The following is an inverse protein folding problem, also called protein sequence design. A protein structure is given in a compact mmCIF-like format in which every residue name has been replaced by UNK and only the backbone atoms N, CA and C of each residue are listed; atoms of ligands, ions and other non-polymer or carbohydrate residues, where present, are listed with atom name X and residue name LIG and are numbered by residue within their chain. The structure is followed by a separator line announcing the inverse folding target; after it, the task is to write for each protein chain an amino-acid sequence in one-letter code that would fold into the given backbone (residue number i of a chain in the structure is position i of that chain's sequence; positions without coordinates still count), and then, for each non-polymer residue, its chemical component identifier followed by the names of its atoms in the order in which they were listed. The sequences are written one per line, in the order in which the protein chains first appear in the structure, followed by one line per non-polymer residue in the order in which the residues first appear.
data_IF_142220542678
#
_entry.id   IF_142220542678
#
_cell.length_a   1.000
_cell.length_b   1.000
_cell.length_c   1.000
_cell.angle_alpha   90.00
_cell.angle_beta   90.00
_cell.angle_gamma   90.00
#
_symmetry.space_group_name_H-M   'P 1'
#
loop_
_entity.id
_entity.type
_entity.pdbx_description
1 polymer ?
#
# COMPACT_ATOMS: atom_id res chain seq x y z
N UNK A 1 -24.22 -33.15 -24.28
CA UNK A 1 -24.99 -32.31 -23.00
C UNK A 1 -26.39 -33.65 -23.68
N UNK A 2 -27.15 -34.26 -22.53
CA UNK A 2 -27.88 -35.36 -22.82
C UNK A 2 -29.33 -34.34 -22.46
N UNK A 3 -30.20 -34.41 -23.07
CA UNK A 3 -31.24 -33.49 -22.86
C UNK A 3 -32.40 -34.02 -21.95
N UNK A 4 -32.04 -35.07 -21.56
CA UNK A 4 -33.02 -35.79 -20.55
C UNK A 4 -32.29 -35.17 -19.17
N UNK A 5 -30.59 -35.18 -19.31
CA UNK A 5 -30.51 -34.68 -18.05
C UNK A 5 -30.34 -32.82 -17.90
N UNK A 6 -30.57 -31.84 -18.95
CA UNK A 6 -31.11 -30.55 -18.89
C UNK A 6 -32.25 -30.57 -18.60
N UNK A 7 -33.56 -31.03 -19.21
CA UNK A 7 -34.90 -30.45 -19.06
C UNK A 7 -35.57 -31.45 -18.21
N UNK A 8 -35.87 -30.53 -17.02
CA UNK A 8 -36.62 -31.26 -15.77
C UNK A 8 -38.10 -31.65 -16.19
N UNK A 9 -39.03 -30.81 -16.93
CA UNK A 9 -40.12 -31.54 -17.55
C UNK A 9 -39.62 -32.63 -18.55
N UNK A 10 -38.96 -33.15 -18.89
CA UNK A 10 -38.27 -34.51 -19.35
C UNK A 10 -37.99 -35.60 -18.73
N UNK A 11 -36.80 -35.12 -17.37
CA UNK A 11 -36.26 -35.93 -16.73
C UNK A 11 -37.73 -36.38 -15.79
N UNK A 12 -38.64 -35.79 -15.55
CA UNK A 12 -39.78 -36.16 -13.96
C UNK A 12 -41.27 -36.34 -15.88
N UNK A 13 -40.20 -36.75 -16.43
CA UNK A 13 -42.17 -37.39 -17.63
C UNK A 13 -42.63 -38.11 -16.73
N UNK A 14 -43.80 -38.04 -17.08
CA UNK A 14 -45.38 -38.97 -16.17
C UNK A 14 -46.07 -39.42 -17.65
N UNK A 15 -45.34 -40.58 -17.88
CA UNK A 15 -46.84 -41.48 -19.03
C UNK A 15 -48.18 -41.26 -19.10
N UNK A 16 -48.90 -41.13 -17.50
CA UNK A 16 -50.02 -41.11 -17.01
C UNK A 16 -50.61 -39.87 -16.83
N UNK A 17 -49.41 -38.37 -16.87
CA UNK A 17 -49.92 -37.41 -17.17
C UNK A 17 -48.80 -36.64 -17.59
N UNK A 18 -48.65 -36.56 -19.00
CA UNK A 18 -48.02 -36.45 -20.20
C UNK A 18 -47.43 -34.59 -19.63
N UNK A 19 -46.56 -33.99 -19.99
CA UNK A 19 -46.11 -32.61 -19.47
C UNK A 19 -47.12 -32.12 -21.05
N UNK A 20 -47.30 -30.37 -21.08
CA UNK A 20 -47.88 -30.47 -21.92
C UNK A 20 -46.99 -29.66 -22.92
N UNK A 21 -46.50 -29.77 -24.18
CA UNK A 21 -45.65 -29.62 -25.42
C UNK A 21 -44.95 -28.13 -24.93
N UNK A 22 -46.21 -27.40 -24.72
CA UNK A 22 -45.71 -25.68 -24.21
C UNK A 22 -44.82 -25.73 -22.76
N UNK A 23 -45.18 -26.51 -22.14
CA UNK A 23 -44.39 -26.68 -20.82
C UNK A 23 -42.47 -26.69 -21.32
N UNK A 24 -42.26 -27.72 -22.34
CA UNK A 24 -41.17 -28.23 -22.41
C UNK A 24 -40.49 -26.72 -23.80
N UNK A 25 -40.94 -26.17 -24.59
CA UNK A 25 -41.05 -25.18 -25.26
C UNK A 25 -40.59 -23.67 -24.12
N UNK A 26 -41.48 -23.40 -23.05
CA UNK A 26 -41.26 -22.59 -22.19
C UNK A 26 -39.36 -22.92 -21.23
N UNK A 27 -39.62 -23.98 -20.80
CA UNK A 27 -38.61 -24.96 -20.46
C UNK A 27 -37.03 -24.26 -20.95
N UNK A 28 -37.17 -24.49 -22.35
CA UNK A 28 -35.86 -24.44 -23.41
C UNK A 28 -36.09 -23.01 -23.46
N UNK A 29 -36.64 -22.25 -23.53
CA UNK A 29 -36.95 -20.67 -23.74
C UNK A 29 -36.27 -20.31 -22.82
N UNK A 30 -36.46 -20.45 -21.73
CA UNK A 30 -35.95 -19.83 -20.62
C UNK A 30 -34.47 -20.59 -20.13
N UNK A 31 -34.41 -21.26 -20.35
CA UNK A 31 -32.51 -21.69 -20.29
C UNK A 31 -31.85 -21.11 -21.69
N UNK A 32 -32.37 -20.78 -22.44
CA UNK A 32 -31.93 -20.47 -23.72
C UNK A 32 -31.55 -18.97 -23.67
N UNK A 33 -32.44 -17.87 -22.80
CA UNK A 33 -32.52 -16.76 -22.44
C UNK A 33 -31.58 -16.90 -21.47
N UNK A 34 -31.36 -17.60 -20.35
CA UNK A 34 -30.68 -17.56 -19.15
C UNK A 34 -29.36 -17.36 -19.73
N UNK A 35 -29.11 -18.52 -21.08
CA UNK A 35 -27.29 -18.79 -21.44
C UNK A 35 -27.11 -17.72 -22.41
N UNK A 36 -27.99 -16.91 -22.93
CA UNK A 36 -27.73 -15.54 -23.70
C UNK A 36 -27.49 -14.66 -22.76
N UNK A 37 -28.23 -14.29 -21.54
CA UNK A 37 -27.28 -13.23 -20.25
C UNK A 37 -26.03 -13.60 -19.80
N UNK A 38 -26.10 -14.63 -19.64
CA UNK A 38 -24.62 -15.62 -19.49
C UNK A 38 -23.33 -15.35 -20.75
N UNK A 39 -24.05 -15.17 -21.62
CA UNK A 39 -23.15 -15.17 -22.61
C UNK A 39 -22.38 -13.34 -22.64
N UNK A 40 -23.46 -12.70 -22.48
CA UNK A 40 -23.36 -11.34 -22.54
C UNK A 40 -22.62 -10.78 -21.31
N UNK A 41 -22.53 -11.54 -20.12
CA UNK A 41 -21.45 -11.05 -18.87
C UNK A 41 -20.33 -11.52 -19.24
N UNK A 42 -20.23 -13.19 -19.52
CA UNK A 42 -19.07 -13.66 -20.01
C UNK A 42 -18.24 -12.43 -21.07
N UNK A 43 -19.01 -11.67 -21.96
CA UNK A 43 -18.22 -10.57 -23.19
C UNK A 43 -17.86 -9.59 -21.94
N UNK A 44 -18.46 -8.85 -21.18
CA UNK A 44 -18.27 -7.40 -20.59
C UNK A 44 -16.95 -7.72 -19.82
N UNK A 45 -17.05 -9.02 -18.98
CA UNK A 45 -15.21 -9.96 -18.35
C UNK A 45 -14.41 -9.92 -19.32
N UNK A 46 -14.66 -10.59 -20.65
CA UNK A 46 -13.71 -11.22 -21.78
C UNK A 46 -13.32 -9.66 -22.23
N UNK A 47 -13.55 -8.64 -22.58
CA UNK A 47 -13.50 -7.27 -22.64
C UNK A 47 -13.07 -6.50 -21.95
N UNK A 48 -12.14 -7.10 -20.52
CA UNK A 48 -11.30 -6.32 -19.67
C UNK A 48 -10.41 -7.07 -19.12
N UNK A 49 -10.70 -8.64 -19.44
CA UNK A 49 -9.70 -9.41 -18.53
C UNK A 49 -9.51 -10.74 -19.45
N UNK A 50 -8.18 -10.82 -19.67
CA UNK A 50 -7.90 -12.53 -20.26
C UNK A 50 -8.59 -13.71 -19.34
N UNK A 51 -8.99 -14.61 -19.88
CA UNK A 51 -9.98 -15.23 -19.19
C UNK A 51 -9.61 -16.93 -19.72
N UNK A 52 -9.76 -17.86 -18.66
CA UNK A 52 -9.85 -18.90 -19.29
C UNK A 52 -11.55 -19.47 -19.29
N UNK A 53 -11.62 -20.58 -20.20
CA UNK A 53 -13.17 -21.16 -20.67
C UNK A 53 -13.38 -22.31 -20.03
N UNK A 54 -14.18 -22.50 -19.02
CA UNK A 54 -14.25 -24.53 -19.36
C UNK A 54 -15.61 -24.73 -20.10
N UNK A 55 -14.82 -25.86 -21.02
CA UNK A 55 -15.41 -26.18 -21.72
C UNK A 55 -16.82 -26.91 -21.72
N UNK A 56 -17.26 -27.65 -20.20
CA UNK A 56 -18.29 -28.09 -19.88
C UNK A 56 -18.90 -27.39 -18.89
N UNK A 57 -18.48 -26.49 -18.56
CA UNK A 57 -19.45 -25.71 -17.80
C UNK A 57 -19.21 -23.90 -18.30
N UNK A 58 -20.25 -23.31 -19.36
CA UNK A 58 -20.60 -22.11 -20.01
C UNK A 58 -20.13 -21.23 -18.92
N UNK A 59 -20.82 -20.97 -17.56
CA UNK A 59 -21.17 -20.13 -16.43
C UNK A 59 -20.05 -20.24 -15.45
N UNK A 60 -18.63 -20.70 -15.72
CA UNK A 60 -17.48 -20.49 -15.21
C UNK A 60 -16.41 -20.06 -16.36
N UNK A 61 -15.91 -19.04 -15.23
CA UNK A 61 -14.48 -18.53 -16.29
C UNK A 61 -13.68 -18.39 -15.07
N UNK A 62 -12.48 -18.80 -15.35
CA UNK A 62 -11.11 -18.40 -15.00
C UNK A 62 -10.57 -17.11 -15.69
N UNK A 63 -10.49 -15.94 -14.06
CA UNK A 63 -10.40 -14.63 -14.63
C UNK A 63 -8.68 -14.36 -14.29
N UNK A 64 -7.75 -13.63 -15.07
CA UNK A 64 -6.57 -13.81 -14.89
C UNK A 64 -6.51 -12.26 -14.70
N UNK A 65 -5.68 -11.93 -13.10
CA UNK A 65 -5.57 -10.53 -12.26
C UNK A 65 -4.06 -10.63 -12.73
N UNK A 66 -3.67 -10.04 -13.27
CA UNK A 66 -2.38 -9.16 -13.68
C UNK A 66 -1.96 -7.66 -12.76
N UNK A 67 -0.94 -8.19 -11.49
CA UNK A 67 -0.03 -6.93 -11.30
C UNK A 67 0.52 -6.04 -11.64
N UNK A 68 0.93 -4.80 -10.94
CA UNK A 68 2.09 -4.10 -11.12
C UNK A 68 3.19 -4.58 -11.71
N UNK A 69 3.23 -5.42 -10.23
CA UNK A 69 4.80 -6.52 -10.65
C UNK A 69 5.02 -7.34 -11.65
N UNK A 70 3.90 -7.56 -12.85
CA UNK A 70 3.74 -8.68 -13.45
C UNK A 70 3.38 -9.91 -12.79
N UNK A 71 2.71 -10.31 -11.90
CA UNK A 71 2.33 -11.26 -11.25
C UNK A 71 0.99 -11.54 -11.52
N UNK A 72 0.73 -12.94 -11.88
CA UNK A 72 -0.99 -13.50 -12.13
C UNK A 72 -1.47 -14.08 -10.94
N UNK A 73 -2.62 -13.83 -11.11
CA UNK A 73 -3.21 -14.06 -10.00
C UNK A 73 -4.73 -14.96 -10.45
N UNK A 74 -5.03 -16.58 -10.38
CA UNK A 74 -6.06 -16.98 -10.78
C UNK A 74 -7.19 -16.52 -10.12
N UNK A 75 -8.62 -16.11 -10.20
CA UNK A 75 -10.02 -15.76 -9.95
C UNK A 75 -10.86 -16.69 -10.64
N UNK A 76 -11.39 -17.99 -9.71
CA UNK A 76 -12.74 -18.93 -10.21
C UNK A 76 -13.60 -18.13 -10.18
N UNK A 77 -14.73 -17.66 -11.24
CA UNK A 77 -15.37 -16.71 -10.96
C UNK A 77 -16.72 -17.64 -11.66
N UNK A 78 -17.88 -18.05 -11.16
CA UNK A 78 -19.18 -18.77 -11.46
C UNK A 78 -20.20 -17.70 -11.65
N UNK A 79 -20.79 -17.70 -12.95
CA UNK A 79 -22.68 -16.50 -13.33
C UNK A 79 -23.68 -17.60 -13.09
N UNK A 80 -23.56 -18.82 -12.88
CA UNK A 80 -24.86 -19.70 -12.39
C UNK A 80 -25.86 -19.00 -11.91
N UNK A 81 -25.21 -18.31 -10.55
CA UNK A 81 -26.39 -17.55 -9.63
C UNK A 81 -26.78 -16.48 -10.24
N UNK A 82 -26.75 -15.61 -11.79
CA UNK A 82 -27.43 -14.45 -12.50
C UNK A 82 -28.43 -14.60 -12.32
N UNK A 83 -29.25 -13.56 -12.22
CA UNK A 83 -28.51 -11.88 -11.93
C UNK A 83 -29.08 -11.88 -10.89
N UNK A 84 -28.43 -12.42 -9.57
CA UNK A 84 -27.77 -12.73 -7.98
C UNK A 84 -26.14 -12.53 -8.46
N UNK A 85 -25.37 -11.84 -7.55
CA UNK A 85 -23.99 -11.45 -7.35
C UNK A 85 -23.21 -13.04 -7.72
N UNK A 86 -22.01 -12.86 -8.65
CA UNK A 86 -21.39 -14.32 -9.09
C UNK A 86 -20.88 -15.05 -7.40
N UNK A 87 -20.71 -16.07 -7.76
CA UNK A 87 -20.31 -17.01 -6.93
C UNK A 87 -18.46 -16.90 -7.26
N UNK A 88 -17.55 -16.65 -6.42
CA UNK A 88 -16.44 -16.20 -6.66
C UNK A 88 -15.64 -17.55 -5.22
N UNK A 89 -14.60 -18.32 -5.82
CA UNK A 89 -14.01 -19.07 -5.27
C UNK A 89 -12.39 -18.39 -5.12
N UNK A 90 -12.04 -17.46 -3.81
CA UNK A 90 -10.92 -17.00 -3.67
C UNK A 90 -9.85 -18.04 -3.23
N UNK A 91 -8.71 -18.21 -3.90
CA UNK A 91 -7.44 -19.16 -3.59
C UNK A 91 -6.83 -18.45 -2.25
N UNK A 92 -6.44 -19.28 -1.17
CA UNK A 92 -5.64 -18.97 0.07
C UNK A 92 -4.90 -17.45 0.05
N UNK A 93 -3.82 -17.58 -1.49
CA UNK A 93 -3.38 -16.31 -1.70
C UNK A 93 -3.31 -15.57 -1.86
N UNK A 94 -4.88 -15.27 -2.65
CA UNK A 94 -5.69 -14.39 -2.75
C UNK A 94 -6.31 -13.41 -1.59
N UNK A 95 -6.96 -14.67 -0.65
CA UNK A 95 -7.62 -13.86 0.65
C UNK A 95 -6.52 -13.58 1.61
N UNK A 96 -5.67 -14.22 1.62
CA UNK A 96 -4.43 -13.26 2.42
C UNK A 96 -3.90 -11.77 1.81
N UNK A 97 -4.14 -11.92 0.65
CA UNK A 97 -3.58 -10.62 -0.31
C UNK A 97 -5.20 -9.69 -0.01
N UNK A 98 -6.02 -9.61 -0.22
CA UNK A 98 -7.10 -8.82 -0.35
C UNK A 98 -7.26 -8.35 1.60
N UNK A 99 -7.44 -9.50 2.26
CA UNK A 99 -7.88 -8.77 3.43
C UNK A 99 -9.06 -8.49 3.81
N UNK A 100 -10.06 -8.46 2.65
CA UNK A 100 -11.60 -8.20 2.72
C UNK A 100 -12.19 -9.46 2.16
N UNK A 101 -13.56 -9.60 3.61
CA UNK A 101 -14.37 -10.81 3.04
C UNK A 101 -15.09 -10.54 1.78
N UNK A 102 -15.56 -11.05 0.73
CA UNK A 102 -16.35 -10.94 -0.53
C UNK A 102 -17.66 -10.36 -0.13
N UNK A 103 -18.38 -10.73 0.85
CA UNK A 103 -19.50 -10.22 1.68
C UNK A 103 -19.55 -8.44 1.94
N UNK A 104 -18.05 -7.79 2.14
CA UNK A 104 -17.90 -6.55 2.58
C UNK A 104 -17.48 -5.78 1.43
N UNK A 105 -16.94 -6.32 0.07
CA UNK A 105 -16.84 -5.76 -1.23
C UNK A 105 -17.73 -4.76 -1.36
N UNK A 106 -17.92 -3.34 -1.56
CA UNK A 106 -18.86 -2.38 -2.27
C UNK A 106 -19.82 -2.63 -3.68
N UNK A 107 -19.85 -3.62 -4.36
CA UNK A 107 -19.96 -4.23 -5.62
C UNK A 107 -21.22 -5.29 -5.39
N UNK A 108 -20.71 -6.21 -4.51
CA UNK A 108 -22.12 -7.36 -3.62
C UNK A 108 -23.03 -6.34 -2.51
N UNK A 109 -22.43 -6.04 -1.73
CA UNK A 109 -23.32 -4.83 -0.70
C UNK A 109 -23.95 -4.42 -1.50
N UNK A 110 -23.57 -3.37 -2.81
CA UNK A 110 -24.69 -3.15 -3.69
C UNK A 110 -25.23 -3.31 -4.59
N UNK A 111 -25.29 -4.29 -4.47
CA UNK A 111 -25.97 -4.99 -6.23
C UNK A 111 -26.89 -4.90 -6.23
N UNK A 112 -27.79 -4.67 -7.13
CA UNK A 112 -28.69 -4.80 -7.59
C UNK A 112 -29.15 -5.54 -8.74
N UNK A 113 -30.28 -6.66 -8.50
CA UNK A 113 -30.62 -7.42 -9.49
C UNK A 113 -30.99 -7.27 -11.26
N UNK A 114 -30.18 -7.64 -12.36
CA UNK A 114 -30.54 -7.30 -13.60
C UNK A 114 -29.98 -5.94 -13.89
N UNK A 115 -29.25 -5.07 -12.50
CA UNK A 115 -28.49 -3.79 -13.18
C UNK A 115 -27.14 -3.95 -13.09
N UNK A 116 -27.10 -4.49 -12.09
CA UNK A 116 -25.59 -4.67 -11.36
C UNK A 116 -24.46 -5.45 -12.25
N UNK A 117 -23.63 -5.48 -12.82
CA UNK A 117 -22.73 -6.48 -13.83
C UNK A 117 -21.51 -7.17 -12.96
N UNK A 118 -21.44 -8.66 -13.11
CA UNK A 118 -20.62 -9.26 -12.66
C UNK A 118 -19.03 -8.97 -12.82
N UNK A 119 -18.89 -8.17 -13.63
CA UNK A 119 -17.41 -7.03 -13.79
C UNK A 119 -17.11 -6.59 -12.77
N UNK A 120 -17.89 -5.68 -12.02
CA UNK A 120 -17.91 -4.62 -11.32
C UNK A 120 -17.33 -5.17 -10.01
N UNK A 121 -17.48 -6.30 -9.90
CA UNK A 121 -16.93 -7.43 -8.81
C UNK A 121 -15.91 -7.52 -8.77
N UNK A 122 -15.20 -8.00 -10.04
CA UNK A 122 -13.95 -8.32 -10.62
C UNK A 122 -13.01 -7.32 -10.72
N UNK A 123 -13.17 -6.17 -11.26
CA UNK A 123 -12.72 -4.61 -11.04
C UNK A 123 -12.48 -4.10 -9.79
N UNK A 124 -13.34 -4.46 -8.61
CA UNK A 124 -12.85 -4.18 -7.18
C UNK A 124 -11.99 -5.07 -6.39
N UNK A 125 -11.78 -6.58 -6.95
CA UNK A 125 -10.92 -7.40 -6.28
C UNK A 125 -9.71 -6.92 -7.06
N UNK A 126 -9.58 -7.03 -8.92
CA UNK A 126 -8.52 -6.17 -9.11
C UNK A 126 -7.49 -5.44 -8.33
N UNK A 127 -8.45 -4.35 -8.26
CA UNK A 127 -8.15 -3.31 -7.53
C UNK A 127 -7.36 -3.75 -6.11
N UNK A 128 -8.00 -4.17 -5.43
CA UNK A 128 -7.55 -4.64 -3.99
C UNK A 128 -6.79 -5.06 -4.29
N UNK A 129 -6.27 -6.47 -4.78
CA UNK A 129 -5.14 -7.61 -5.64
C UNK A 129 -3.68 -6.44 -6.17
N UNK A 130 -3.82 -5.64 -7.18
CA UNK A 130 -3.25 -4.35 -7.24
C UNK A 130 -2.38 -3.49 -6.09
N UNK A 131 -3.88 -3.19 -5.52
CA UNK A 131 -3.18 -2.05 -4.42
C UNK A 131 -2.44 -2.75 -2.92
N UNK A 132 -2.71 -4.13 -2.46
CA UNK A 132 -2.14 -4.88 -1.83
C UNK A 132 -0.62 -5.50 -2.01
N UNK A 133 -0.71 -6.22 -3.11
CA UNK A 133 0.51 -6.49 -3.76
C UNK A 133 1.68 -5.24 -4.17
N UNK A 134 1.52 -4.15 -4.26
CA UNK A 134 2.13 -2.64 -3.80
C UNK A 134 2.30 -2.38 -3.17
N UNK A 135 1.83 -2.47 -2.00
CA UNK A 135 2.19 -1.76 -0.76
C UNK A 135 2.96 -3.40 -0.30
N UNK A 136 2.67 -4.71 -0.34
CA UNK A 136 3.89 -5.79 -0.03
C UNK A 136 4.56 -5.55 -0.74
N UNK A 137 4.82 -5.20 -1.92
CA UNK A 137 6.32 -4.77 -2.58
C UNK A 137 7.29 -4.21 -2.09
N UNK A 138 6.43 -3.08 -1.22
CA UNK A 138 7.20 -1.93 -0.86
C UNK A 138 7.78 -1.75 0.32
N UNK A 139 6.87 -2.71 1.38
CA UNK A 139 7.11 -3.15 2.15
C UNK A 139 8.76 -3.78 2.25
N UNK A 140 8.56 -4.97 1.65
CA UNK A 140 9.74 -5.96 1.38
C UNK A 140 10.58 -5.11 1.34
N UNK A 141 11.07 -4.27 0.43
CA UNK A 141 11.83 -3.50 -0.24
C UNK A 141 12.44 -2.57 0.95
N UNK A 142 11.45 -2.15 1.82
CA UNK A 142 12.06 -1.45 2.33
C UNK A 142 12.77 -2.31 3.77
N UNK A 143 11.83 -3.30 4.43
CA UNK A 143 12.56 -4.49 4.97
C UNK A 143 14.77 -4.40 4.83
N UNK A 144 14.38 -4.85 3.35
CA UNK A 144 16.13 -4.96 2.85
C UNK A 144 16.36 -3.83 3.91
N UNK A 145 16.19 -2.80 3.53
CA UNK A 145 17.23 -1.69 3.71
C UNK A 145 17.13 -0.81 5.12
N UNK A 146 16.17 -0.93 6.24
CA UNK A 146 16.02 -0.69 7.45
C UNK A 146 15.12 -2.31 8.62
N UNK A 147 15.85 -1.71 9.08
CA UNK A 147 16.14 -3.03 10.02
C UNK A 147 14.67 -2.85 11.31
N UNK A 148 13.98 -1.86 11.81
CA UNK A 148 12.76 -1.58 12.19
C UNK A 148 12.13 -1.11 11.61
N UNK A 149 11.00 -1.87 11.08
CA UNK A 149 9.90 -1.65 10.18
C UNK A 149 8.72 -2.47 10.33
N UNK A 150 7.44 -2.21 10.74
CA UNK A 150 6.64 -2.65 11.32
C UNK A 150 5.35 -1.86 10.66
N UNK A 151 4.49 -2.99 9.82
CA UNK A 151 3.62 -2.35 8.85
C UNK A 151 1.92 -3.25 9.75
N UNK A 152 0.63 -2.18 9.97
CA UNK A 152 -0.20 -2.37 10.57
C UNK A 152 -1.02 -2.78 9.06
N UNK A 153 -1.74 -3.68 8.79
CA UNK A 153 -2.54 -4.09 7.76
C UNK A 153 -3.87 -3.44 7.83
N UNK A 154 -4.32 -2.84 9.47
CA UNK A 154 -5.92 -3.16 9.54
C UNK A 154 -5.96 -1.58 9.86
N UNK A 155 -4.75 -0.71 10.61
CA UNK A 155 -4.70 0.38 10.12
C UNK A 155 -4.21 1.23 9.40
N UNK A 156 -3.75 0.11 8.06
CA UNK A 156 -2.87 0.83 7.31
C UNK A 156 -1.90 1.86 8.17
N UNK A 157 -1.30 1.26 8.46
CA UNK A 157 -0.40 2.27 9.02
C UNK A 157 1.54 1.31 9.08
N UNK A 158 2.43 2.51 8.50
CA UNK A 158 3.65 1.91 8.53
C UNK A 158 4.72 2.61 9.68
N UNK A 159 5.56 2.00 10.68
CA UNK A 159 6.28 2.54 11.35
C UNK A 159 7.35 2.07 11.06
N UNK A 160 8.27 2.93 11.13
CA UNK A 160 9.46 2.49 10.81
C UNK A 160 10.90 3.68 11.53
N UNK A 161 12.04 3.00 12.44
CA UNK A 161 13.06 4.03 12.66
C UNK A 161 14.21 4.11 12.07
N UNK A 162 14.36 5.25 11.40
CA UNK A 162 15.70 5.97 10.79
C UNK A 162 16.90 5.88 12.00
N UNK A 163 18.01 5.57 11.52
CA UNK A 163 19.53 6.40 12.46
C UNK A 163 19.99 7.19 11.75
N UNK A 164 19.99 8.84 12.57
CA UNK A 164 20.37 9.40 12.08
C UNK A 164 21.92 9.71 12.63
N UNK A 165 22.96 8.93 11.75
CA UNK A 165 24.36 9.29 12.68
C UNK A 165 24.71 10.50 12.07
N UNK A 166 24.39 11.26 13.62
CA UNK A 166 24.80 12.80 13.35
C UNK A 166 26.19 12.62 14.54
N UNK A 167 27.26 13.40 14.66
CA UNK A 167 28.60 13.70 14.99
C UNK A 167 28.66 13.79 16.46
N UNK A 168 27.61 14.32 17.13
CA UNK A 168 27.20 14.62 18.67
C UNK A 168 26.17 13.74 19.44
N UNK A 169 25.85 12.77 18.59
CA UNK A 169 24.65 11.64 19.12
C UNK A 169 24.34 10.69 18.33
N UNK A 170 24.39 9.35 17.69
CA UNK A 170 23.30 8.83 17.08
C UNK A 170 22.02 9.60 17.60
N UNK A 171 21.23 9.71 16.54
CA UNK A 171 19.54 10.12 16.68
C UNK A 171 18.96 9.16 16.09
N UNK A 172 17.88 8.79 16.78
CA UNK A 172 16.47 7.72 16.32
C UNK A 172 15.50 8.49 15.87
N UNK A 173 15.29 8.80 14.43
CA UNK A 173 14.22 9.25 14.45
C UNK A 173 12.86 7.87 13.97
N UNK A 174 11.64 7.92 14.43
CA UNK A 174 10.70 7.26 14.36
C UNK A 174 9.52 7.98 13.74
N UNK A 175 9.11 7.25 12.17
CA UNK A 175 8.49 7.96 11.27
C UNK A 175 6.98 7.23 11.77
N UNK A 176 5.66 7.63 11.32
CA UNK A 176 4.61 7.07 11.25
C UNK A 176 3.89 7.28 10.05
N UNK A 177 3.62 6.48 9.09
CA UNK A 177 3.20 6.77 7.95
C UNK A 177 1.86 6.06 7.59
N UNK A 178 0.52 7.21 7.41
CA UNK A 178 -0.65 6.52 7.63
C UNK A 178 -0.92 6.64 5.79
N UNK A 179 -1.30 5.63 5.34
CA UNK A 179 -2.02 5.20 3.85
C UNK A 179 -3.24 5.15 3.64
N UNK A 180 -3.57 5.99 2.87
CA UNK A 180 -4.32 6.16 2.67
C UNK A 180 -5.43 5.35 1.66
N UNK A 181 -6.73 4.67 2.05
CA UNK A 181 -7.77 3.84 1.37
C UNK A 181 -7.04 3.89 -0.19
N UNK A 182 -7.37 5.01 -0.69
CA UNK A 182 -6.68 4.92 -2.56
C UNK A 182 -5.30 5.25 -2.88
N UNK A 183 -4.79 4.69 -1.57
CA UNK A 183 -3.18 4.70 -1.96
C UNK A 183 -2.50 2.97 -3.18
N UNK A 184 -2.08 3.81 -4.14
CA UNK A 184 -0.76 5.03 -4.27
C UNK A 184 -1.56 6.05 -4.94
N UNK A 185 -2.89 6.32 -5.19
CA UNK A 185 -3.53 7.33 -6.41
C UNK A 185 -3.39 8.43 -5.20
N UNK A 186 -3.72 8.28 -3.77
CA UNK A 186 -3.89 9.32 -2.85
C UNK A 186 -2.39 9.67 -2.15
N UNK A 187 -1.67 10.38 -1.79
CA UNK A 187 -0.89 10.85 -1.41
C UNK A 187 -0.35 10.45 0.44
N UNK A 188 0.25 9.35 1.09
CA UNK A 188 0.18 9.22 1.92
C UNK A 188 0.79 10.79 2.64
N UNK A 189 0.41 10.11 4.68
CA UNK A 189 0.69 11.42 5.19
C UNK A 189 1.73 10.47 6.34
N UNK A 190 2.57 11.65 6.40
CA UNK A 190 3.88 11.32 7.55
C UNK A 190 4.06 12.63 8.62
N UNK A 191 4.20 11.06 9.52
CA UNK A 191 4.12 11.97 11.19
C UNK A 191 6.00 11.35 11.92
N UNK A 192 6.74 12.47 12.08
CA UNK A 192 7.76 12.20 13.17
C UNK A 192 6.66 12.45 14.72
N UNK A 193 7.40 10.66 15.39
CA UNK A 193 7.10 10.53 16.63
C UNK A 193 7.55 10.76 17.94
N UNK A 194 9.10 10.98 17.44
CA UNK A 194 10.07 11.26 18.65
C UNK A 194 9.60 12.87 18.87
N UNK A 195 9.87 12.83 20.74
CA UNK A 195 10.17 14.21 21.13
C UNK A 195 11.50 14.30 21.69
N UNK A 196 11.62 15.44 21.12
CA UNK A 196 13.93 15.73 21.17
C UNK A 196 13.81 16.86 22.31
N UNK A 197 14.80 16.27 23.32
CA UNK A 197 14.99 17.55 24.88
C UNK A 197 15.65 18.33 24.24
N UNK A 198 15.75 19.13 22.96
CA UNK A 198 17.23 19.89 22.66
C UNK A 198 16.10 20.74 21.69
N UNK A 199 16.46 21.66 21.78
CA UNK A 199 15.65 23.17 20.74
C UNK A 199 16.40 22.88 19.38
N UNK A 200 17.65 22.62 19.51
CA UNK A 200 18.30 22.21 18.20
C UNK A 200 17.95 21.07 17.13
N UNK A 201 17.41 19.97 18.02
CA UNK A 201 16.82 19.20 17.47
C UNK A 201 15.59 19.24 16.84
N UNK A 202 14.61 19.89 17.66
CA UNK A 202 13.31 20.63 16.88
C UNK A 202 13.39 21.12 16.19
N UNK A 203 14.30 22.37 15.80
CA UNK A 203 14.28 22.74 14.32
C UNK A 203 14.87 21.81 13.50
N UNK A 204 15.80 20.72 13.49
CA UNK A 204 15.77 19.56 12.54
C UNK A 204 14.50 18.70 12.11
N UNK A 205 13.36 18.48 13.27
CA UNK A 205 11.94 17.85 12.89
C UNK A 205 11.34 19.13 12.04
N UNK A 206 11.29 20.48 11.95
CA UNK A 206 10.34 21.10 11.30
C UNK A 206 11.21 21.49 10.03
N UNK A 207 12.67 21.23 9.87
CA UNK A 207 13.05 21.21 8.66
C UNK A 207 12.45 20.01 7.92
N UNK A 208 12.79 18.55 8.09
CA UNK A 208 12.34 17.29 7.80
C UNK A 208 10.88 17.32 7.30
N UNK A 209 10.36 17.63 8.07
CA UNK A 209 8.89 18.31 8.18
C UNK A 209 8.58 19.35 6.85
N UNK A 210 8.87 19.96 6.56
CA UNK A 210 9.44 20.87 5.43
C UNK A 210 9.64 20.51 4.01
N UNK A 211 10.70 19.71 4.46
CA UNK A 211 10.69 18.44 3.20
C UNK A 211 10.28 17.91 2.57
N UNK A 212 9.14 17.21 3.38
CA UNK A 212 8.09 16.15 3.24
C UNK A 212 7.41 16.91 2.09
N UNK A 213 6.88 18.09 2.32
CA UNK A 213 6.14 18.89 1.65
C UNK A 213 6.55 18.95 -0.06
N UNK A 214 7.23 19.63 0.08
CA UNK A 214 7.89 19.27 -1.41
C UNK A 214 7.68 17.95 -1.93
N UNK A 215 8.34 16.67 -1.40
CA UNK A 215 8.12 15.20 -1.92
C UNK A 215 6.25 15.35 -2.18
N UNK A 216 5.60 15.96 -1.27
CA UNK A 216 4.26 15.72 -1.62
C UNK A 216 3.43 16.20 -2.26
N UNK A 217 4.22 17.53 -2.83
CA UNK A 217 3.53 18.36 -4.07
C UNK A 217 4.04 17.50 -5.45
N UNK A 218 5.02 16.71 -5.57
CA UNK A 218 5.25 15.74 -6.73
C UNK A 218 5.01 14.54 -6.77
N UNK A 219 3.98 14.50 -5.96
CA UNK A 219 3.64 12.43 -5.59
C UNK A 219 2.44 12.43 -6.74
N UNK A 220 2.80 11.13 -7.28
CA UNK A 220 2.03 10.67 -8.00
C UNK A 220 2.09 9.12 -8.14
N UNK A 221 1.19 8.35 -8.46
CA UNK A 221 0.81 7.24 -8.13
C UNK A 221 1.61 6.13 -8.86
N UNK A 222 2.68 6.65 -9.23
CA UNK A 222 4.17 6.04 -9.65
C UNK A 222 4.82 6.25 -8.67
N UNK A 223 5.26 7.12 -8.01
CA UNK A 223 6.00 7.33 -6.74
C UNK A 223 5.84 5.74 -5.59
N UNK A 224 7.07 5.56 -4.98
CA UNK A 224 7.35 4.31 -4.23
C UNK A 224 7.80 5.33 -2.71
N UNK A 225 7.25 4.75 -1.84
CA UNK A 225 7.63 5.30 -0.22
C UNK A 225 9.40 4.64 -0.48
N UNK A 226 9.86 4.05 -0.88
CA UNK A 226 12.00 3.91 -1.07
C UNK A 226 12.29 5.27 -1.58
N UNK A 227 11.53 5.93 -2.74
CA UNK A 227 11.80 7.05 -2.95
C UNK A 227 11.76 8.20 -1.87
N UNK A 228 10.57 7.79 -1.21
CA UNK A 228 9.94 9.01 -0.19
C UNK A 228 11.65 9.11 1.03
N UNK A 229 11.74 7.40 1.45
CA UNK A 229 12.47 7.17 2.36
C UNK A 229 13.82 7.56 2.40
N UNK A 230 14.44 7.33 0.80
CA UNK A 230 15.90 7.95 0.24
C UNK A 230 15.67 9.88 0.35
N UNK A 231 14.93 9.96 0.11
CA UNK A 231 14.81 11.63 0.34
C UNK A 231 14.86 12.16 2.31
N UNK A 232 14.05 11.29 2.69
CA UNK A 232 14.48 11.88 4.09
C UNK A 232 15.84 11.30 4.62
N UNK A 233 16.64 10.08 3.85
CA UNK A 233 17.56 9.93 4.29
C UNK A 233 18.93 10.68 4.31
N UNK A 234 18.48 10.80 2.88
CA UNK A 234 19.70 12.38 2.16
C UNK A 234 19.27 13.52 3.21
N UNK A 235 18.19 13.86 3.30
CA UNK A 235 17.73 15.33 4.00
C UNK A 235 18.84 15.15 5.65
N UNK A 236 18.63 14.13 6.55
CA UNK A 236 18.72 13.93 7.94
C UNK A 236 20.79 13.79 7.63
N UNK A 237 21.10 13.20 6.74
CA UNK A 237 22.23 13.08 6.06
C UNK A 237 22.73 15.00 5.86
N UNK A 238 22.21 15.34 4.84
CA UNK A 238 22.56 16.73 4.68
C UNK A 238 22.69 17.42 5.65
N UNK A 239 21.57 17.79 7.06
CA UNK A 239 21.52 18.45 8.17
C UNK A 239 22.75 18.37 9.00
N UNK A 240 23.16 16.50 8.96
CA UNK A 240 23.73 16.20 10.06
C UNK A 240 25.52 17.10 9.65
N UNK A 241 25.63 17.11 8.33
CA UNK A 241 27.06 17.59 7.78
C UNK A 241 26.93 19.12 8.17
N UNK A 242 25.70 19.68 8.11
CA UNK A 242 25.82 21.46 8.07
C UNK A 242 26.18 21.52 9.89
N UNK A 243 25.70 20.86 10.66
CA UNK A 243 26.26 21.14 12.06
C UNK A 243 27.75 20.96 12.30
N UNK A 244 28.22 19.56 11.28
CA UNK A 244 29.82 19.71 11.31
C UNK A 244 30.38 20.86 10.52
N UNK A 245 30.33 21.44 9.37
CA UNK A 245 31.14 22.68 8.57
C UNK A 245 31.22 23.69 9.65
N UNK A 246 29.97 24.26 10.45
CA UNK A 246 29.96 25.65 11.44
C UNK A 246 30.82 25.08 12.22
N UNK A 247 31.40 24.58 12.88
CA UNK A 247 31.97 23.69 13.57
C UNK A 247 33.72 23.74 13.47
N UNK A 248 33.89 23.52 11.99
CA UNK A 248 35.35 22.85 11.59
C UNK A 248 35.37 24.89 10.72
N UNK A 249 34.93 25.52 10.15
CA UNK A 249 35.06 26.86 9.82
C UNK A 249 35.18 27.99 10.36
N UNK A 250 34.66 27.97 11.64
CA UNK A 250 35.01 28.89 12.41
C UNK A 250 36.00 29.18 13.22
N UNK A 251 37.28 30.04 12.97
CA UNK A 251 38.57 30.24 13.30
C UNK A 251 37.79 31.46 14.76
N UNK A 252 38.97 30.97 15.50
CA UNK A 252 38.21 32.02 17.05
C UNK A 252 38.63 33.71 17.12
N UNK A 253 37.77 34.99 16.86
CA UNK A 253 38.20 35.76 16.42
C UNK A 253 38.95 36.41 16.82
N UNK A 254 39.95 35.77 18.48
CA UNK A 254 41.05 36.38 19.08
C UNK A 254 42.63 35.73 18.78
N UNK A 255 42.33 34.15 18.89
CA UNK A 255 43.54 33.59 18.32
C UNK A 255 43.52 32.98 17.12
N UNK A 256 42.50 33.46 15.81
CA UNK A 256 42.67 32.57 14.98
C UNK A 256 42.49 31.70 14.30
N UNK A 257 42.63 31.21 15.60
CA UNK A 257 42.89 29.37 15.48
C UNK A 257 41.24 28.16 15.43
N UNK A 258 41.08 27.42 14.22
CA UNK A 258 39.71 26.34 14.10
C UNK A 258 39.67 26.24 15.42
N UNK A 259 38.12 26.22 15.58
CA UNK A 259 37.60 25.84 16.98
C UNK A 259 37.92 24.31 17.11
N UNK A 260 38.13 23.49 16.57
CA UNK A 260 38.34 22.33 16.81
C UNK A 260 39.78 22.02 16.74
N UNK A 261 41.02 21.09 17.26
CA UNK A 261 42.23 21.01 17.37
C UNK A 261 42.88 21.01 18.12
N UNK A 262 43.80 19.54 18.09
CA UNK A 262 44.77 19.98 19.94
C UNK A 262 45.18 20.48 19.79
N UNK A 263 45.77 21.38 20.82
CA UNK A 263 46.81 22.59 21.18
C UNK A 263 46.45 23.49 22.51
N UNK A 264 46.76 23.34 23.89
CA UNK A 264 46.98 24.16 24.81
C UNK A 264 46.13 25.06 25.57
N UNK A 265 44.96 25.13 24.99
CA UNK A 265 43.61 26.30 25.77
C UNK A 265 42.56 25.77 25.60
N UNK A 266 42.45 24.88 26.50
CA UNK A 266 40.97 23.86 26.84
C UNK A 266 40.18 23.99 27.99
N UNK A 267 38.88 24.18 27.98
CA UNK A 267 38.40 23.89 29.22
C UNK A 267 36.95 22.76 28.96
N UNK A 268 36.56 22.07 29.81
CA UNK A 268 35.98 21.09 29.58
C UNK A 268 34.12 21.08 29.90
N UNK A 269 33.28 21.15 29.38
CA UNK A 269 32.06 21.33 29.71
C UNK A 269 32.14 20.10 31.03
N UNK A 270 31.48 21.36 31.95
CA UNK A 270 30.99 20.14 33.20
C UNK A 270 30.00 19.10 33.31
N UNK A 271 29.30 19.40 31.98
CA UNK A 271 28.13 18.26 31.29
C UNK A 271 27.91 17.63 30.18
N UNK A 272 28.96 17.69 29.52
CA UNK A 272 29.46 16.56 28.38
C UNK A 272 30.77 16.34 28.18
N UNK A 273 31.51 16.92 29.38
CA UNK A 273 32.75 16.59 28.91
C UNK A 273 33.86 16.78 27.90
N UNK A 274 33.13 17.99 27.03
CA UNK A 274 34.02 17.92 25.99
C UNK A 274 34.80 19.34 26.09
N UNK A 275 35.86 19.03 25.70
CA UNK A 275 37.24 20.30 25.47
C UNK A 275 36.52 21.14 24.49
N UNK A 276 36.58 22.19 24.95
CA UNK A 276 36.29 23.63 24.15
C UNK A 276 37.53 24.21 24.76
N UNK A 277 37.75 25.77 23.39
CA UNK A 277 39.11 26.53 23.57
C UNK A 277 38.01 27.37 25.21
N UNK A 278 39.21 27.68 26.03
CA UNK A 278 38.85 28.17 26.84
C UNK A 278 38.38 29.96 26.82
N UNK A 279 38.84 30.46 26.39
CA UNK A 279 38.10 31.71 25.74
C UNK A 279 36.90 31.62 25.03
N UNK A 280 36.51 30.65 24.18
CA UNK A 280 35.27 30.81 23.81
C UNK A 280 34.41 30.00 24.64
N UNK A 281 34.65 29.26 25.27
CA UNK A 281 34.08 28.68 26.85
C UNK A 281 33.20 30.07 27.84
N UNK A 282 34.28 30.41 28.04
CA UNK A 282 34.27 31.95 28.49
C UNK A 282 33.65 32.87 28.04
N UNK A 283 33.43 33.38 26.66
CA UNK A 283 32.56 34.82 25.98
C UNK A 283 31.68 33.88 25.99
N UNK A 284 30.85 32.78 25.42
CA UNK A 284 30.25 32.93 24.38
C UNK A 284 29.15 31.39 25.27
N UNK A 285 30.15 30.61 25.73
CA UNK A 285 28.85 29.04 26.16
C UNK A 285 28.67 29.42 27.86
N UNK A 286 29.46 30.01 28.19
CA UNK A 286 28.80 30.27 29.76
C UNK A 286 28.17 31.39 29.89
N UNK A 287 27.54 31.89 28.63
CA UNK A 287 26.74 33.50 28.43
C UNK A 287 25.22 32.97 28.29
N UNK A 288 25.47 31.41 27.62
CA UNK A 288 24.22 30.80 27.23
C UNK A 288 24.03 29.53 28.09
N UNK A 289 24.55 29.27 29.28
CA UNK A 289 24.22 28.50 30.46
C UNK A 289 23.59 29.51 31.52
#
# INVERSE_FOLDING_TARGET
CDVYQTLDVLRNWNAKNPPHVVDILRELEKKLYFIKDIEQESKKILGEYQCDLDSDEVTKLQVHLVTYGFKEYLLDVNLESFPKPPIIDLSSQLEQLIMTPLTELKSYKNWVEGESEAVEVIRELAWLVDKNSRINFEIELLKEHYKKIEYNASESILRMDMKGKMKTQDLTFEFQIDLPIEYPMKVPSIKILNEFDLEMHEKIKNDLQSSFKNFFDDWSPFSYLVDLFDSISKKIFEVSVLSCVICHKIECPICSKKIAGENNCHAECPHCEKHYHLHCWQQTIKSLA
#
